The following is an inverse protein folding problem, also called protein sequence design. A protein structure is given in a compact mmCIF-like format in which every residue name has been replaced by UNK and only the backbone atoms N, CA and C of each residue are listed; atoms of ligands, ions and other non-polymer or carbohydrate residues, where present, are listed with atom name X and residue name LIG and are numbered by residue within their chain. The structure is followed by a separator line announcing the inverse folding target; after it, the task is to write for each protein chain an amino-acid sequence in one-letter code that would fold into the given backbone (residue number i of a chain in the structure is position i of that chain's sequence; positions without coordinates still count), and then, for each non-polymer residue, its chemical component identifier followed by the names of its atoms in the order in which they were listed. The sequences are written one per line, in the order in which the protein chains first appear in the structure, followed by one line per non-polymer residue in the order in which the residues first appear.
data_IF_753075820036
#
_entry.id   IF_753075820036
#
_cell.length_a   1.000
_cell.length_b   1.000
_cell.length_c   1.000
_cell.angle_alpha   90.00
_cell.angle_beta   90.00
_cell.angle_gamma   90.00
#
_symmetry.space_group_name_H-M   'P 1'
#
loop_
_entity.id
_entity.type
_entity.pdbx_description
1 polymer ?
2 polymer ?
3 polymer ?
4 non-polymer ?
#
# COMPACT_ATOMS: atom_id res chain seq x y z
N UNK A 1 22.09 -3.18 -34.02
CA UNK A 1 22.02 -2.35 -32.82
C UNK A 1 20.57 -1.98 -32.50
N UNK A 2 20.24 -2.00 -31.21
CA UNK A 2 18.85 -2.10 -30.79
C UNK A 2 18.67 -1.41 -29.45
N UNK A 3 17.42 -1.31 -29.00
CA UNK A 3 17.09 -0.65 -27.75
C UNK A 3 17.58 -1.47 -26.56
N UNK A 4 17.78 -0.77 -25.44
CA UNK A 4 18.41 -1.40 -24.28
C UNK A 4 17.49 -2.39 -23.58
N UNK A 5 16.24 -2.03 -23.19
CA UNK A 5 15.61 -0.71 -23.07
C UNK A 5 15.84 -0.07 -21.70
N UNK A 6 15.63 1.24 -21.63
CA UNK A 6 15.59 1.93 -20.34
C UNK A 6 14.30 1.63 -19.58
N UNK A 7 13.20 1.41 -20.30
CA UNK A 7 11.90 1.24 -19.66
C UNK A 7 11.85 0.15 -18.61
N UNK A 8 12.61 -0.93 -18.80
CA UNK A 8 12.68 -1.96 -17.77
C UNK A 8 13.38 -1.47 -16.51
N UNK A 9 14.34 -0.55 -16.64
CA UNK A 9 14.98 0.03 -15.47
C UNK A 9 14.06 1.05 -14.79
N UNK A 10 13.62 2.06 -15.54
CA UNK A 10 12.90 3.19 -14.96
C UNK A 10 11.45 2.84 -14.63
N UNK A 11 10.72 2.30 -15.60
CA UNK A 11 9.27 2.26 -15.51
C UNK A 11 8.78 1.16 -14.56
N UNK A 12 9.57 0.11 -14.39
CA UNK A 12 9.19 -1.08 -13.63
C UNK A 12 8.81 -0.73 -12.18
N UNK A 13 8.22 -1.71 -11.50
CA UNK A 13 7.49 -1.52 -10.26
C UNK A 13 8.07 -2.33 -9.10
N UNK A 14 7.83 -1.84 -7.88
CA UNK A 14 8.18 -2.54 -6.63
C UNK A 14 9.70 -2.68 -6.46
N UNK A 15 10.41 -1.57 -6.62
CA UNK A 15 11.86 -1.60 -6.53
C UNK A 15 12.34 -1.42 -5.08
N UNK A 16 13.65 -1.63 -4.90
CA UNK A 16 14.23 -2.04 -3.63
C UNK A 16 14.17 -0.93 -2.57
N UNK A 17 14.26 -1.36 -1.31
CA UNK A 17 14.44 -0.50 -0.16
C UNK A 17 15.88 0.02 -0.09
N UNK A 18 16.09 0.98 0.82
CA UNK A 18 17.32 1.78 0.80
C UNK A 18 18.55 0.89 1.02
N UNK A 19 18.49 -0.01 1.99
CA UNK A 19 19.52 -1.02 2.11
C UNK A 19 19.14 -2.25 1.29
N UNK A 20 20.15 -3.07 1.00
CA UNK A 20 20.01 -4.17 0.04
C UNK A 20 19.47 -3.65 -1.28
N UNK A 21 19.88 -2.44 -1.64
CA UNK A 21 19.71 -1.94 -2.99
C UNK A 21 20.41 -2.83 -4.01
N UNK A 22 20.13 -2.56 -5.28
CA UNK A 22 20.43 -3.47 -6.36
C UNK A 22 21.25 -2.76 -7.43
N UNK A 23 22.08 -3.52 -8.13
CA UNK A 23 22.92 -3.00 -9.20
C UNK A 23 22.67 -3.76 -10.48
N UNK A 24 22.54 -3.02 -11.57
CA UNK A 24 22.20 -3.57 -12.88
C UNK A 24 23.21 -3.04 -13.90
N UNK A 25 23.50 -3.87 -14.90
CA UNK A 25 24.55 -3.55 -15.86
C UNK A 25 23.99 -3.59 -17.28
N UNK A 26 24.42 -2.63 -18.09
CA UNK A 26 23.81 -2.35 -19.38
C UNK A 26 24.89 -2.29 -20.44
N UNK A 27 24.64 -2.92 -21.58
CA UNK A 27 25.64 -2.99 -22.64
C UNK A 27 24.94 -3.09 -23.99
N UNK A 28 25.69 -2.72 -25.04
CA UNK A 28 25.34 -3.03 -26.43
C UNK A 28 23.92 -2.58 -26.78
N UNK A 29 23.71 -1.27 -26.73
CA UNK A 29 22.42 -0.72 -27.15
C UNK A 29 22.59 0.73 -27.59
N UNK A 30 21.57 1.20 -28.32
CA UNK A 30 21.51 2.60 -28.74
C UNK A 30 21.11 3.49 -27.56
N UNK A 31 21.73 4.67 -27.48
CA UNK A 31 21.46 5.58 -26.38
C UNK A 31 20.07 6.18 -26.49
N UNK A 32 19.77 6.82 -27.63
CA UNK A 32 18.43 7.30 -27.99
C UNK A 32 17.76 8.06 -26.85
N UNK A 33 18.52 8.94 -26.20
CA UNK A 33 18.00 9.72 -25.09
C UNK A 33 16.77 10.55 -25.45
N UNK A 34 16.59 10.90 -26.73
CA UNK A 34 15.52 11.82 -27.12
C UNK A 34 14.15 11.35 -26.65
N UNK A 35 13.93 10.03 -26.58
CA UNK A 35 12.68 9.53 -26.01
C UNK A 35 12.59 9.87 -24.53
N UNK A 36 13.72 9.87 -23.81
CA UNK A 36 13.71 10.30 -22.42
C UNK A 36 13.45 11.79 -22.30
N UNK A 37 14.09 12.59 -23.17
CA UNK A 37 13.86 14.03 -23.15
C UNK A 37 12.38 14.36 -23.36
N UNK A 38 11.75 13.75 -24.37
CA UNK A 38 10.35 13.99 -24.61
C UNK A 38 9.46 13.46 -23.48
N UNK A 39 9.66 12.21 -23.08
CA UNK A 39 8.73 11.56 -22.16
C UNK A 39 8.88 12.06 -20.73
N UNK A 40 10.08 12.39 -20.28
CA UNK A 40 10.32 12.62 -18.86
C UNK A 40 9.55 13.83 -18.33
N UNK A 41 9.07 13.69 -17.09
CA UNK A 41 8.45 14.76 -16.32
C UNK A 41 9.16 14.91 -14.98
N UNK A 42 10.42 14.48 -14.91
CA UNK A 42 11.10 14.28 -13.66
C UNK A 42 11.47 15.61 -13.02
N UNK A 43 11.06 15.80 -11.76
CA UNK A 43 11.21 17.06 -11.04
C UNK A 43 12.65 17.43 -10.73
N UNK A 44 13.62 16.55 -10.91
CA UNK A 44 15.02 16.97 -10.77
C UNK A 44 15.92 16.19 -11.71
N UNK A 45 16.83 16.93 -12.36
CA UNK A 45 18.04 16.37 -12.97
C UNK A 45 19.23 17.16 -12.47
N UNK A 46 20.30 16.45 -12.08
CA UNK A 46 21.59 17.07 -11.81
C UNK A 46 22.68 16.12 -12.30
N UNK A 47 23.64 16.65 -13.06
CA UNK A 47 24.67 15.84 -13.66
C UNK A 47 26.04 16.44 -13.33
N UNK A 48 27.02 15.57 -13.11
CA UNK A 48 28.32 15.95 -12.56
C UNK A 48 29.40 15.57 -13.56
N UNK A 49 30.16 16.54 -14.02
CA UNK A 49 31.15 16.34 -15.06
C UNK A 49 30.61 16.25 -16.46
N UNK A 50 29.29 16.38 -16.65
CA UNK A 50 28.66 16.35 -17.96
C UNK A 50 27.50 17.34 -17.97
N UNK A 51 27.08 17.73 -19.17
CA UNK A 51 25.97 18.65 -19.35
C UNK A 51 24.91 18.02 -20.24
N UNK A 52 23.63 18.41 -20.08
CA UNK A 52 22.58 17.78 -20.88
C UNK A 52 22.68 18.09 -22.36
N UNK A 53 23.16 19.29 -22.71
CA UNK A 53 23.72 19.52 -24.04
C UNK A 53 25.17 19.10 -24.07
N UNK A 54 25.60 18.59 -25.23
CA UNK A 54 26.77 17.72 -25.35
C UNK A 54 26.59 16.45 -24.53
N UNK A 55 25.50 15.74 -24.80
CA UNK A 55 25.23 14.47 -24.16
C UNK A 55 25.00 13.35 -25.16
N UNK A 56 24.31 13.62 -26.26
CA UNK A 56 24.39 12.76 -27.43
C UNK A 56 25.78 12.87 -28.07
N UNK A 57 26.14 11.83 -28.82
CA UNK A 57 27.50 11.64 -29.32
C UNK A 57 28.49 11.46 -28.18
N UNK A 58 28.10 10.70 -27.17
CA UNK A 58 29.01 10.24 -26.13
C UNK A 58 28.93 8.72 -26.01
N UNK A 59 30.08 8.08 -25.85
CA UNK A 59 30.18 6.64 -25.69
C UNK A 59 30.60 6.31 -24.27
N UNK A 60 29.78 5.56 -23.56
CA UNK A 60 29.99 5.24 -22.15
C UNK A 60 30.49 3.80 -22.03
N UNK A 61 31.59 3.62 -21.30
CA UNK A 61 32.27 2.32 -21.29
C UNK A 61 31.47 1.30 -20.48
N UNK A 62 30.99 1.68 -19.30
CA UNK A 62 30.08 0.84 -18.53
C UNK A 62 28.96 1.70 -17.95
N UNK A 63 27.78 1.11 -17.84
CA UNK A 63 26.59 1.78 -17.32
C UNK A 63 25.99 0.93 -16.21
N UNK A 64 25.75 1.55 -15.06
CA UNK A 64 25.14 0.88 -13.91
C UNK A 64 23.97 1.73 -13.43
N UNK A 65 22.90 1.08 -13.01
CA UNK A 65 21.70 1.77 -12.54
C UNK A 65 21.26 1.26 -11.18
N UNK A 66 20.98 2.19 -10.27
CA UNK A 66 20.70 1.91 -8.87
C UNK A 66 19.40 2.60 -8.49
N UNK A 67 18.53 1.91 -7.75
CA UNK A 67 17.18 2.40 -7.51
C UNK A 67 16.82 2.29 -6.03
N UNK A 68 16.03 3.27 -5.58
CA UNK A 68 15.85 3.57 -4.17
C UNK A 68 14.45 4.10 -3.95
N UNK A 69 13.95 3.95 -2.71
CA UNK A 69 12.76 4.65 -2.25
C UNK A 69 13.14 5.42 -0.99
N UNK A 70 12.75 6.70 -0.93
CA UNK A 70 13.46 7.70 -0.14
C UNK A 70 12.46 8.75 0.35
N UNK A 71 12.85 9.48 1.39
CA UNK A 71 12.06 10.57 1.95
C UNK A 71 12.78 11.89 1.65
N UNK A 72 11.99 12.90 1.28
CA UNK A 72 12.52 14.00 0.46
C UNK A 72 13.74 14.70 1.03
N UNK A 73 13.86 14.77 2.36
CA UNK A 73 15.10 15.26 2.96
C UNK A 73 16.31 14.43 2.51
N UNK A 74 16.12 13.12 2.36
CA UNK A 74 17.22 12.32 1.81
C UNK A 74 17.53 12.71 0.37
N UNK A 75 16.54 13.22 -0.38
CA UNK A 75 16.79 13.63 -1.76
C UNK A 75 17.85 14.72 -1.83
N UNK A 76 17.85 15.65 -0.86
CA UNK A 76 18.99 16.56 -0.76
C UNK A 76 20.20 15.86 -0.14
N UNK A 77 19.97 14.88 0.74
CA UNK A 77 21.11 14.18 1.34
C UNK A 77 21.93 13.40 0.31
N UNK A 78 21.28 12.91 -0.75
CA UNK A 78 21.95 12.04 -1.72
C UNK A 78 23.06 12.75 -2.48
N UNK A 79 23.14 14.08 -2.41
CA UNK A 79 24.26 14.79 -2.99
C UNK A 79 25.57 14.33 -2.36
N UNK A 80 26.68 14.43 -3.09
CA UNK A 80 27.98 14.07 -2.51
C UNK A 80 28.41 15.00 -1.40
N UNK A 81 29.25 14.48 -0.52
CA UNK A 81 29.95 15.27 0.48
C UNK A 81 29.13 15.63 1.70
N UNK A 82 27.85 15.32 1.72
CA UNK A 82 26.96 15.80 2.77
C UNK A 82 27.22 15.03 4.07
N UNK A 83 26.40 15.33 5.08
CA UNK A 83 26.34 14.55 6.30
C UNK A 83 24.88 14.29 6.65
N UNK A 84 24.67 13.35 7.55
CA UNK A 84 23.32 12.92 7.88
C UNK A 84 23.22 11.42 8.08
N UNK A 85 22.04 10.95 8.48
CA UNK A 85 21.86 9.53 8.76
C UNK A 85 22.22 8.66 7.56
N UNK A 86 21.74 9.05 6.37
CA UNK A 86 22.02 8.29 5.17
C UNK A 86 23.51 8.29 4.85
N UNK A 87 24.10 9.48 4.78
CA UNK A 87 25.50 9.58 4.37
C UNK A 87 26.43 8.87 5.35
N UNK A 88 26.07 8.83 6.63
CA UNK A 88 26.85 8.07 7.60
C UNK A 88 26.64 6.56 7.48
N UNK A 89 25.39 6.12 7.46
CA UNK A 89 25.09 4.68 7.46
C UNK A 89 25.01 4.03 6.08
N UNK A 90 24.24 4.62 5.16
CA UNK A 90 23.75 3.87 4.00
C UNK A 90 24.02 4.64 2.71
N UNK A 91 24.58 3.94 1.71
CA UNK A 91 24.75 4.48 0.36
C UNK A 91 25.61 5.75 0.37
N UNK A 92 26.83 5.61 0.89
CA UNK A 92 27.81 6.67 0.78
C UNK A 92 28.23 6.85 -0.67
N UNK A 93 28.28 8.10 -1.14
CA UNK A 93 28.52 8.42 -2.53
C UNK A 93 29.72 9.37 -2.63
N UNK A 94 30.70 9.08 -3.49
CA UNK A 94 31.95 9.83 -3.47
C UNK A 94 31.85 11.14 -4.24
N UNK A 95 32.66 12.11 -3.82
CA UNK A 95 32.73 13.39 -4.51
C UNK A 95 33.31 13.26 -5.91
N UNK A 96 34.23 12.32 -6.12
CA UNK A 96 34.74 12.01 -7.44
C UNK A 96 33.76 11.08 -8.16
N UNK A 97 32.93 11.66 -9.02
CA UNK A 97 31.83 10.93 -9.63
C UNK A 97 31.55 11.59 -10.98
N UNK A 98 31.04 10.81 -11.93
CA UNK A 98 30.85 11.30 -13.30
C UNK A 98 29.40 11.15 -13.76
N UNK A 99 28.48 10.83 -12.86
CA UNK A 99 27.14 10.41 -13.24
C UNK A 99 26.17 11.56 -13.41
N UNK A 100 24.90 11.18 -13.46
CA UNK A 100 23.77 12.12 -13.40
C UNK A 100 22.65 11.45 -12.61
N UNK A 101 21.88 12.26 -11.90
CA UNK A 101 21.00 11.78 -10.84
C UNK A 101 19.59 12.28 -11.11
N UNK A 102 18.62 11.38 -10.99
CA UNK A 102 17.26 11.59 -11.46
C UNK A 102 16.31 11.29 -10.32
N UNK A 103 15.29 12.14 -10.15
CA UNK A 103 14.29 11.90 -9.12
C UNK A 103 12.93 12.36 -9.59
N UNK A 104 11.91 11.61 -9.19
CA UNK A 104 10.51 11.92 -9.46
C UNK A 104 9.70 11.37 -8.30
N UNK A 105 8.52 11.94 -8.10
CA UNK A 105 7.80 11.80 -6.84
C UNK A 105 6.65 10.82 -7.05
N UNK A 106 6.64 9.77 -6.22
CA UNK A 106 5.85 8.57 -6.45
C UNK A 106 4.64 8.48 -5.53
N UNK A 107 4.30 9.56 -4.83
CA UNK A 107 3.32 9.52 -3.74
C UNK A 107 2.01 8.87 -4.17
N UNK A 108 1.64 9.00 -5.44
CA UNK A 108 0.45 8.33 -5.96
C UNK A 108 0.57 6.81 -5.95
N UNK A 109 1.78 6.26 -5.80
CA UNK A 109 1.95 4.80 -5.82
C UNK A 109 2.61 4.25 -4.56
N UNK A 110 3.71 4.85 -4.10
CA UNK A 110 4.48 4.24 -3.02
C UNK A 110 3.81 4.38 -1.66
N UNK A 111 3.26 5.55 -1.36
CA UNK A 111 2.56 5.73 -0.09
C UNK A 111 1.41 4.74 0.07
N UNK A 112 0.99 4.57 1.31
CA UNK A 112 -0.05 3.61 1.68
C UNK A 112 -0.95 4.24 2.72
N UNK A 113 -2.25 4.02 2.59
CA UNK A 113 -3.17 4.32 3.68
C UNK A 113 -2.88 3.36 4.83
N UNK A 114 -2.48 3.91 5.98
CA UNK A 114 -1.98 3.11 7.07
C UNK A 114 -0.50 2.86 7.05
N UNK A 115 0.23 3.44 6.10
CA UNK A 115 1.67 3.32 6.04
C UNK A 115 2.18 2.12 5.27
N UNK A 116 3.27 2.33 4.54
CA UNK A 116 3.91 1.31 3.70
C UNK A 116 5.18 0.84 4.41
N UNK A 117 4.98 0.00 5.43
CA UNK A 117 6.04 -0.36 6.36
C UNK A 117 7.22 -1.09 5.71
N UNK A 118 7.04 -1.63 4.51
CA UNK A 118 8.04 -2.50 3.90
C UNK A 118 9.34 -1.80 3.55
N UNK A 119 9.45 -0.49 3.76
CA UNK A 119 10.65 0.27 3.48
C UNK A 119 11.45 0.47 4.77
N UNK A 120 12.66 -0.08 4.81
CA UNK A 120 13.37 -0.33 6.05
C UNK A 120 14.76 0.28 6.01
N UNK A 121 15.19 0.84 7.14
CA UNK A 121 16.40 1.63 7.23
C UNK A 121 17.04 1.43 8.61
N UNK A 122 18.34 1.72 8.69
CA UNK A 122 19.19 1.27 9.79
C UNK A 122 19.73 2.48 10.56
N UNK A 123 19.62 2.41 11.89
CA UNK A 123 19.73 3.60 12.74
C UNK A 123 21.01 3.69 13.57
N UNK A 124 21.73 2.60 13.77
CA UNK A 124 22.95 2.65 14.58
C UNK A 124 24.02 1.77 13.96
N UNK A 125 25.25 2.29 13.97
CA UNK A 125 26.40 1.54 13.47
C UNK A 125 27.65 1.97 14.23
N UNK A 126 28.56 1.02 14.44
CA UNK A 126 29.76 1.28 15.23
C UNK A 126 30.76 2.15 14.47
N UNK A 127 30.62 2.25 13.17
CA UNK A 127 31.50 3.08 12.33
C UNK A 127 30.78 3.29 11.00
N UNK A 128 31.34 4.18 10.17
CA UNK A 128 30.65 4.67 9.00
C UNK A 128 31.32 4.17 7.74
N UNK A 129 30.51 3.86 6.73
CA UNK A 129 30.92 3.01 5.63
C UNK A 129 31.70 3.78 4.58
N UNK A 130 32.54 3.06 3.85
CA UNK A 130 33.15 3.58 2.64
C UNK A 130 32.17 3.51 1.48
N UNK A 131 32.41 4.27 0.41
CA UNK A 131 31.39 4.39 -0.64
C UNK A 131 31.10 3.07 -1.34
N UNK A 132 29.85 2.92 -1.77
CA UNK A 132 29.37 1.75 -2.53
C UNK A 132 29.72 0.44 -1.83
N UNK A 133 29.19 0.27 -0.62
CA UNK A 133 29.17 -1.03 0.01
C UNK A 133 27.91 -1.18 0.84
N UNK A 134 27.42 -2.41 0.94
CA UNK A 134 26.21 -2.73 1.68
C UNK A 134 26.54 -3.37 3.02
N UNK A 135 25.54 -3.36 3.91
CA UNK A 135 25.50 -4.27 5.05
C UNK A 135 24.13 -4.92 5.11
N UNK A 136 24.11 -6.23 5.37
CA UNK A 136 22.89 -6.97 5.68
C UNK A 136 23.21 -7.82 6.90
N UNK A 137 22.82 -7.34 8.08
CA UNK A 137 23.36 -7.85 9.33
C UNK A 137 22.34 -7.62 10.44
N UNK A 138 22.59 -8.27 11.58
CA UNK A 138 21.93 -7.90 12.83
C UNK A 138 22.78 -8.39 13.98
N UNK A 139 23.22 -7.46 14.83
CA UNK A 139 23.97 -7.79 16.03
C UNK A 139 23.59 -6.76 17.09
N UNK A 140 22.87 -7.21 18.12
CA UNK A 140 21.98 -6.32 18.86
C UNK A 140 22.78 -5.22 19.54
N UNK A 141 22.30 -3.99 19.42
CA UNK A 141 23.06 -2.81 19.83
C UNK A 141 23.09 -2.69 21.34
N UNK A 142 24.27 -2.45 21.90
CA UNK A 142 24.47 -2.34 23.33
C UNK A 142 24.72 -0.89 23.69
N UNK A 143 23.91 -0.37 24.62
CA UNK A 143 24.00 1.02 25.07
C UNK A 143 24.35 1.09 26.54
N UNK A 144 25.26 0.23 26.97
CA UNK A 144 25.74 0.25 28.34
C UNK A 144 26.99 -0.57 28.45
N UNK A 145 27.58 -0.57 29.65
CA UNK A 145 28.80 -1.35 29.86
C UNK A 145 28.50 -2.84 29.91
N UNK A 146 27.34 -3.23 30.43
CA UNK A 146 26.99 -4.63 30.52
C UNK A 146 26.39 -5.12 29.19
N UNK A 147 26.54 -6.41 28.88
CA UNK A 147 25.89 -6.95 27.69
C UNK A 147 24.39 -7.11 27.90
N UNK A 148 23.64 -7.01 26.79
CA UNK A 148 22.29 -7.55 26.73
C UNK A 148 22.23 -8.91 26.03
N UNK A 149 23.37 -9.60 25.96
CA UNK A 149 23.43 -11.05 25.82
C UNK A 149 22.67 -11.57 24.60
N UNK A 150 22.64 -10.80 23.53
CA UNK A 150 21.95 -11.22 22.33
C UNK A 150 20.44 -11.25 22.43
N UNK A 151 19.86 -10.63 23.45
CA UNK A 151 18.41 -10.62 23.64
C UNK A 151 17.99 -9.21 24.04
N UNK A 152 16.70 -8.93 23.89
CA UNK A 152 16.17 -7.63 24.26
C UNK A 152 16.30 -7.40 25.76
N UNK A 153 16.42 -6.12 26.13
CA UNK A 153 16.50 -5.78 27.55
C UNK A 153 16.83 -4.32 27.75
N UNK A 154 17.52 -4.05 28.87
CA UNK A 154 17.91 -2.69 29.20
C UNK A 154 19.03 -2.20 28.29
N UNK A 155 18.85 -0.98 27.78
CA UNK A 155 19.82 -0.34 26.87
C UNK A 155 20.20 -1.26 25.72
N UNK A 156 19.18 -1.77 25.04
CA UNK A 156 19.36 -2.84 24.06
C UNK A 156 18.27 -2.67 23.02
N UNK A 157 18.67 -2.40 21.77
CA UNK A 157 17.74 -2.01 20.72
C UNK A 157 17.98 -2.83 19.45
N UNK A 158 16.89 -3.11 18.75
CA UNK A 158 16.97 -3.70 17.41
C UNK A 158 17.28 -2.60 16.40
N UNK A 159 18.29 -2.75 15.55
CA UNK A 159 18.78 -1.63 14.74
C UNK A 159 17.86 -1.14 13.63
N UNK A 160 16.64 -1.65 13.51
CA UNK A 160 15.86 -1.46 12.30
C UNK A 160 14.47 -0.92 12.61
N UNK A 161 14.01 0.00 11.76
CA UNK A 161 12.80 0.79 11.99
C UNK A 161 12.17 1.08 10.64
N UNK A 162 10.89 1.42 10.67
CA UNK A 162 10.06 1.42 9.46
C UNK A 162 9.61 2.84 9.13
N UNK A 163 9.76 3.23 7.87
CA UNK A 163 9.18 4.48 7.38
C UNK A 163 7.66 4.38 7.30
N UNK A 164 7.01 5.52 7.46
CA UNK A 164 5.59 5.62 7.14
C UNK A 164 5.27 6.75 6.19
N UNK A 165 4.52 6.44 5.13
CA UNK A 165 4.04 7.45 4.20
C UNK A 165 2.54 7.25 4.01
N UNK A 166 1.80 8.36 3.92
CA UNK A 166 0.35 8.32 4.11
C UNK A 166 -0.34 9.19 3.06
N UNK A 167 -1.67 9.20 3.01
CA UNK A 167 -2.36 10.37 2.46
C UNK A 167 -2.12 11.59 3.32
N UNK A 168 -2.20 12.76 2.67
CA UNK A 168 -1.91 14.06 3.31
C UNK A 168 -0.56 14.01 4.03
N UNK A 169 0.43 13.45 3.34
CA UNK A 169 1.78 13.36 3.88
C UNK A 169 2.44 14.73 3.92
N UNK A 170 3.36 14.89 4.86
CA UNK A 170 4.27 16.03 4.84
C UNK A 170 5.03 16.08 3.53
N UNK A 171 4.93 17.19 2.81
CA UNK A 171 5.37 17.25 1.42
C UNK A 171 6.87 17.04 1.32
N UNK A 172 7.63 17.47 2.32
CA UNK A 172 9.04 17.14 2.38
C UNK A 172 9.31 15.70 2.79
N UNK A 173 8.45 15.12 3.63
CA UNK A 173 8.66 13.75 4.09
C UNK A 173 8.33 12.71 3.01
N UNK A 174 7.35 12.99 2.15
CA UNK A 174 6.68 11.95 1.38
C UNK A 174 7.64 11.24 0.43
N UNK A 175 7.28 10.07 -0.12
CA UNK A 175 8.28 9.23 -0.77
C UNK A 175 8.73 9.71 -2.13
N UNK A 176 10.00 9.46 -2.42
CA UNK A 176 10.63 9.79 -3.69
C UNK A 176 11.35 8.57 -4.22
N UNK A 177 11.49 8.50 -5.55
CA UNK A 177 12.24 7.44 -6.21
C UNK A 177 13.43 8.05 -6.94
N UNK A 178 14.61 7.48 -6.72
CA UNK A 178 15.87 8.07 -7.12
C UNK A 178 16.66 7.04 -7.90
N UNK A 179 17.25 7.46 -9.01
CA UNK A 179 18.02 6.57 -9.89
C UNK A 179 19.36 7.24 -10.18
N UNK A 180 20.42 6.45 -10.15
CA UNK A 180 21.78 6.96 -10.30
C UNK A 180 22.50 6.11 -11.34
N UNK A 181 23.29 6.78 -12.18
CA UNK A 181 24.02 6.12 -13.26
C UNK A 181 25.48 6.53 -13.19
N UNK A 182 26.38 5.60 -13.49
CA UNK A 182 27.81 5.85 -13.41
C UNK A 182 28.49 5.43 -14.72
N UNK A 183 29.41 6.28 -15.18
CA UNK A 183 30.01 6.17 -16.50
C UNK A 183 31.51 6.36 -16.37
N UNK A 184 32.28 5.70 -17.23
CA UNK A 184 33.68 6.02 -17.40
C UNK A 184 33.98 6.19 -18.89
N UNK A 185 34.86 7.13 -19.20
CA UNK A 185 35.13 7.54 -20.58
C UNK A 185 36.52 7.05 -21.00
N UNK A 186 36.67 5.74 -21.11
CA UNK A 186 37.95 5.13 -21.48
C UNK A 186 37.88 4.19 -22.67
N UNK A 187 36.72 3.63 -22.99
CA UNK A 187 36.63 2.65 -24.07
C UNK A 187 35.20 2.60 -24.59
N UNK A 188 35.05 2.10 -25.80
CA UNK A 188 33.74 2.02 -26.45
C UNK A 188 32.87 0.95 -25.80
N UNK B 1 -12.17 -13.80 23.68
CA UNK B 1 -11.65 -13.71 22.32
C UNK B 1 -11.57 -12.25 21.87
N UNK B 2 -10.77 -11.99 20.84
CA UNK B 2 -10.83 -10.70 20.16
C UNK B 2 -12.14 -10.60 19.40
N UNK B 3 -12.87 -9.51 19.63
CA UNK B 3 -14.32 -9.53 19.40
C UNK B 3 -14.80 -8.16 18.97
N UNK B 4 -15.80 -8.17 18.10
CA UNK B 4 -16.62 -6.99 17.81
C UNK B 4 -18.07 -7.40 17.94
N UNK B 5 -18.86 -6.59 18.64
CA UNK B 5 -20.23 -6.96 18.96
C UNK B 5 -21.15 -5.75 18.80
N UNK B 6 -22.40 -6.03 18.46
CA UNK B 6 -23.34 -5.05 17.94
C UNK B 6 -24.52 -4.92 18.89
N UNK B 7 -24.91 -3.70 19.19
CA UNK B 7 -25.62 -3.39 20.43
C UNK B 7 -26.63 -2.28 20.18
N UNK B 8 -27.87 -2.52 20.60
CA UNK B 8 -28.97 -1.63 20.29
C UNK B 8 -29.14 -1.32 18.81
N UNK B 9 -29.29 -2.36 17.98
CA UNK B 9 -29.58 -2.11 16.56
C UNK B 9 -30.95 -1.46 16.38
N UNK B 10 -31.07 -0.67 15.32
CA UNK B 10 -32.30 0.07 15.09
C UNK B 10 -33.46 -0.84 14.76
N UNK B 11 -34.65 -0.40 15.18
CA UNK B 11 -35.86 -1.22 15.08
C UNK B 11 -36.96 -0.43 14.38
N UNK B 12 -37.91 -1.18 13.81
CA UNK B 12 -38.91 -0.59 12.93
C UNK B 12 -39.62 0.55 13.63
N UNK B 13 -39.87 1.62 12.88
CA UNK B 13 -40.76 2.69 13.32
C UNK B 13 -41.32 3.38 12.09
N UNK B 14 -42.45 4.08 12.24
CA UNK B 14 -42.82 5.05 11.20
C UNK B 14 -41.86 6.23 11.13
N UNK B 15 -41.37 6.70 12.29
CA UNK B 15 -40.34 7.72 12.30
C UNK B 15 -39.08 7.22 11.61
N UNK B 16 -38.49 8.09 10.79
CA UNK B 16 -37.44 7.71 9.86
C UNK B 16 -36.04 7.70 10.49
N UNK B 17 -35.93 7.94 11.79
CA UNK B 17 -34.64 7.89 12.46
C UNK B 17 -34.27 6.47 12.88
N UNK B 18 -32.97 6.20 12.97
CA UNK B 18 -32.46 4.90 13.37
C UNK B 18 -31.14 5.09 14.11
N UNK B 19 -30.91 4.22 15.11
CA UNK B 19 -29.69 4.26 15.92
C UNK B 19 -29.09 2.87 15.99
N UNK B 20 -27.75 2.81 16.01
CA UNK B 20 -27.02 1.55 16.18
C UNK B 20 -25.72 1.84 16.90
N UNK B 21 -25.31 0.88 17.75
CA UNK B 21 -24.03 0.96 18.45
C UNK B 21 -23.25 -0.34 18.28
N UNK B 22 -21.92 -0.23 18.26
CA UNK B 22 -21.03 -1.38 18.21
C UNK B 22 -19.99 -1.27 19.31
N UNK B 23 -19.60 -2.42 19.86
CA UNK B 23 -18.79 -2.49 21.06
C UNK B 23 -17.60 -3.41 20.81
N UNK B 24 -16.47 -3.08 21.42
CA UNK B 24 -15.18 -3.71 21.14
C UNK B 24 -14.57 -4.19 22.44
N UNK B 25 -13.94 -5.37 22.40
CA UNK B 25 -13.36 -5.98 23.59
C UNK B 25 -12.15 -6.80 23.18
N UNK B 26 -11.14 -6.81 24.06
CA UNK B 26 -9.88 -7.46 23.78
C UNK B 26 -8.87 -6.61 23.04
N UNK B 27 -9.24 -5.37 22.68
CA UNK B 27 -8.29 -4.37 22.22
C UNK B 27 -8.85 -3.00 22.53
N UNK B 28 -7.97 -2.03 22.72
CA UNK B 28 -8.40 -0.67 23.02
C UNK B 28 -8.53 0.14 21.74
N UNK B 29 -9.50 1.05 21.75
CA UNK B 29 -9.69 1.99 20.65
C UNK B 29 -8.50 2.93 20.48
N UNK B 30 -7.62 3.02 21.48
CA UNK B 30 -6.38 3.77 21.37
C UNK B 30 -5.26 2.97 20.72
N UNK B 31 -5.45 1.68 20.48
CA UNK B 31 -4.38 0.82 19.99
C UNK B 31 -4.55 0.39 18.54
N UNK B 32 -5.77 0.40 18.01
CA UNK B 32 -6.00 0.06 16.60
C UNK B 32 -7.12 0.95 16.06
N UNK B 33 -7.55 0.65 14.84
CA UNK B 33 -8.52 1.47 14.15
C UNK B 33 -9.67 0.64 13.62
N UNK B 34 -10.85 1.24 13.63
CA UNK B 34 -12.09 0.54 13.29
C UNK B 34 -12.87 1.34 12.24
N UNK B 35 -13.42 0.64 11.26
CA UNK B 35 -13.93 1.23 10.03
C UNK B 35 -15.36 0.73 9.81
N UNK B 36 -16.18 1.60 9.22
CA UNK B 36 -17.63 1.48 9.31
C UNK B 36 -18.21 1.50 7.91
N UNK B 37 -18.99 0.46 7.59
CA UNK B 37 -19.38 0.17 6.21
C UNK B 37 -20.84 -0.27 6.20
N UNK B 38 -21.57 0.17 5.17
CA UNK B 38 -23.02 0.10 5.13
C UNK B 38 -23.44 -0.55 3.82
N UNK B 39 -24.54 -1.30 3.86
CA UNK B 39 -25.05 -1.96 2.66
C UNK B 39 -26.53 -1.62 2.47
N UNK B 40 -26.92 -1.08 1.31
CA UNK B 40 -28.33 -1.03 0.98
C UNK B 40 -28.85 -2.41 0.60
N UNK B 41 -30.12 -2.69 0.83
CA UNK B 41 -30.68 -3.97 0.39
C UNK B 41 -30.57 -4.14 -1.12
N UNK B 42 -30.04 -5.29 -1.54
CA UNK B 42 -29.93 -5.58 -2.95
C UNK B 42 -28.79 -4.88 -3.66
N UNK B 43 -27.78 -4.41 -2.94
CA UNK B 43 -26.72 -3.61 -3.52
C UNK B 43 -25.41 -3.96 -2.83
N UNK B 44 -24.30 -3.55 -3.46
CA UNK B 44 -23.02 -3.60 -2.80
C UNK B 44 -22.93 -2.64 -1.63
N UNK B 45 -21.81 -2.73 -0.92
CA UNK B 45 -21.63 -1.97 0.31
C UNK B 45 -21.14 -0.56 0.01
N UNK B 46 -21.29 0.30 1.01
CA UNK B 46 -20.88 1.71 0.92
C UNK B 46 -20.11 2.07 2.19
N UNK B 47 -19.16 2.99 2.04
CA UNK B 47 -18.01 3.04 2.93
C UNK B 47 -17.83 4.42 3.54
N UNK B 48 -17.42 4.43 4.81
CA UNK B 48 -16.89 5.59 5.50
C UNK B 48 -15.69 5.11 6.31
N UNK B 49 -14.54 5.73 6.14
CA UNK B 49 -13.33 5.20 6.73
C UNK B 49 -12.31 6.24 7.12
N UNK B 50 -11.61 5.97 8.23
CA UNK B 50 -10.75 6.92 8.91
C UNK B 50 -9.63 6.13 9.57
N UNK B 51 -8.44 6.72 9.63
CA UNK B 51 -7.27 6.09 10.24
C UNK B 51 -6.70 7.04 11.28
N UNK B 52 -6.46 6.51 12.49
CA UNK B 52 -6.18 7.36 13.63
C UNK B 52 -5.40 6.57 14.68
N UNK B 53 -4.81 7.31 15.62
CA UNK B 53 -4.41 6.75 16.92
C UNK B 53 -5.51 6.93 17.96
N UNK B 54 -5.93 8.18 18.18
CA UNK B 54 -7.26 8.47 18.69
C UNK B 54 -7.60 9.92 18.35
N UNK B 55 -8.89 10.23 18.35
CA UNK B 55 -9.38 11.58 18.21
C UNK B 55 -9.31 12.16 16.82
N UNK B 56 -8.53 11.58 15.91
CA UNK B 56 -8.50 12.04 14.54
C UNK B 56 -9.82 11.73 13.82
N UNK B 57 -10.04 12.43 12.71
CA UNK B 57 -11.23 12.23 11.89
C UNK B 57 -10.88 12.45 10.42
N UNK B 58 -11.46 11.62 9.56
CA UNK B 58 -11.44 11.81 8.12
C UNK B 58 -12.79 11.39 7.55
N UNK B 59 -13.24 12.10 6.52
CA UNK B 59 -14.54 11.84 5.91
C UNK B 59 -14.48 12.14 4.42
N UNK B 60 -15.20 11.34 3.64
CA UNK B 60 -15.75 11.79 2.37
C UNK B 60 -17.17 11.25 2.27
N UNK B 61 -18.10 12.11 1.86
CA UNK B 61 -19.49 11.70 1.76
C UNK B 61 -20.14 12.45 0.61
N UNK B 62 -21.14 11.79 -0.01
CA UNK B 62 -21.99 12.50 -0.97
C UNK B 62 -22.88 13.52 -0.28
N UNK B 63 -23.21 13.29 0.99
CA UNK B 63 -23.89 14.26 1.83
C UNK B 63 -23.34 14.16 3.24
N UNK B 64 -23.22 15.30 3.92
CA UNK B 64 -22.58 15.33 5.24
C UNK B 64 -23.35 16.17 6.25
N UNK B 65 -24.50 16.72 5.88
CA UNK B 65 -25.31 17.49 6.83
C UNK B 65 -25.76 16.59 7.99
N UNK B 66 -25.62 17.12 9.20
CA UNK B 66 -25.77 16.42 10.48
C UNK B 66 -24.70 15.35 10.71
N UNK B 67 -23.74 15.19 9.79
CA UNK B 67 -22.93 13.98 9.78
C UNK B 67 -21.49 14.31 10.16
N UNK B 68 -21.05 13.66 11.24
CA UNK B 68 -19.66 13.54 11.66
C UNK B 68 -19.63 12.37 12.63
N UNK B 69 -18.42 11.86 12.90
CA UNK B 69 -18.34 10.65 13.70
C UNK B 69 -18.96 10.92 15.08
N UNK B 70 -19.53 9.87 15.67
CA UNK B 70 -20.03 9.95 17.03
C UNK B 70 -19.48 8.77 17.80
N UNK B 71 -18.86 9.05 18.95
CA UNK B 71 -18.04 8.06 19.62
C UNK B 71 -18.09 8.30 21.12
N UNK B 72 -18.12 7.20 21.87
CA UNK B 72 -18.11 7.22 23.34
C UNK B 72 -16.78 6.56 23.68
N UNK B 73 -15.74 7.38 23.82
CA UNK B 73 -14.39 6.84 23.93
C UNK B 73 -14.05 6.47 25.37
N UNK B 74 -14.92 5.64 25.95
CA UNK B 74 -14.61 4.89 27.14
C UNK B 74 -14.41 3.42 26.80
N UNK B 75 -14.39 3.11 25.50
CA UNK B 75 -14.33 1.79 24.86
C UNK B 75 -15.73 1.20 24.79
N UNK B 76 -16.74 1.89 25.32
CA UNK B 76 -18.09 1.31 25.39
C UNK B 76 -18.73 1.11 24.03
N UNK B 77 -18.76 2.14 23.18
CA UNK B 77 -19.49 1.99 21.92
C UNK B 77 -19.23 3.16 20.97
N UNK B 78 -19.59 2.94 19.71
CA UNK B 78 -19.61 3.94 18.65
C UNK B 78 -21.05 4.06 18.17
N UNK B 79 -21.48 5.26 17.81
CA UNK B 79 -22.90 5.55 17.65
C UNK B 79 -23.19 6.29 16.34
N UNK B 80 -24.33 5.99 15.74
CA UNK B 80 -24.79 6.58 14.48
C UNK B 80 -26.21 7.10 14.65
N UNK B 81 -26.47 8.29 14.11
CA UNK B 81 -27.80 8.88 14.19
C UNK B 81 -28.09 9.77 12.98
N UNK B 82 -29.23 9.53 12.33
CA UNK B 82 -29.67 10.35 11.20
C UNK B 82 -31.19 10.42 11.15
N UNK B 83 -31.69 11.61 10.78
CA UNK B 83 -33.13 11.88 10.80
C UNK B 83 -33.91 10.91 9.91
N UNK B 84 -33.40 10.66 8.70
CA UNK B 84 -34.14 9.95 7.67
C UNK B 84 -33.50 8.61 7.31
N UNK B 85 -32.55 8.15 8.12
CA UNK B 85 -31.75 6.97 7.79
C UNK B 85 -32.60 5.74 7.50
N UNK B 86 -33.78 5.64 8.11
CA UNK B 86 -34.64 4.47 7.91
C UNK B 86 -35.00 4.25 6.44
N UNK B 87 -35.50 5.29 5.78
CA UNK B 87 -35.78 5.16 4.34
C UNK B 87 -34.50 5.18 3.52
N UNK B 88 -33.53 6.04 3.89
CA UNK B 88 -32.39 6.29 3.02
C UNK B 88 -31.42 5.12 2.99
N UNK B 89 -31.30 4.38 4.09
CA UNK B 89 -30.07 3.65 4.36
C UNK B 89 -30.36 2.49 5.31
N UNK B 90 -29.32 1.71 5.59
CA UNK B 90 -29.22 0.83 6.76
C UNK B 90 -30.35 -0.22 6.76
N UNK B 91 -30.26 -1.13 5.79
CA UNK B 91 -30.86 -2.45 5.99
C UNK B 91 -29.98 -3.31 6.89
N UNK B 92 -28.66 -3.21 6.72
CA UNK B 92 -27.69 -3.85 7.59
C UNK B 92 -26.55 -2.87 7.82
N UNK B 93 -25.99 -2.89 9.02
CA UNK B 93 -24.81 -2.08 9.34
C UNK B 93 -23.73 -2.94 9.97
N UNK B 94 -22.48 -2.69 9.56
CA UNK B 94 -21.38 -3.60 9.77
C UNK B 94 -20.24 -2.87 10.46
N UNK B 95 -19.55 -3.60 11.34
CA UNK B 95 -18.61 -3.01 12.28
C UNK B 95 -17.29 -3.75 12.12
N UNK B 96 -16.21 -3.02 11.83
CA UNK B 96 -15.03 -3.63 11.25
C UNK B 96 -13.78 -2.89 11.70
N UNK B 97 -12.70 -3.65 11.86
CA UNK B 97 -11.45 -3.15 12.41
C UNK B 97 -10.30 -3.52 11.49
N UNK B 98 -9.29 -2.66 11.44
CA UNK B 98 -8.12 -2.89 10.62
C UNK B 98 -6.85 -2.70 11.45
N UNK B 99 -5.81 -3.43 11.09
CA UNK B 99 -4.50 -3.23 11.67
C UNK B 99 -3.48 -2.89 10.61
N UNK B 100 -2.23 -3.31 10.80
CA UNK B 100 -1.23 -3.12 9.75
C UNK B 100 -1.58 -3.94 8.52
N UNK B 101 -2.13 -5.13 8.72
CA UNK B 101 -2.54 -6.00 7.65
C UNK B 101 -2.71 -7.43 8.14
N UNK B 102 -3.56 -8.19 7.45
CA UNK B 102 -3.76 -9.63 7.70
C UNK B 102 -4.13 -9.89 9.16
N UNK B 103 -4.89 -8.96 9.73
CA UNK B 103 -5.37 -9.01 11.12
C UNK B 103 -6.70 -8.26 11.16
N UNK B 104 -7.59 -8.57 10.22
CA UNK B 104 -8.75 -7.76 9.92
C UNK B 104 -10.00 -8.58 10.20
N UNK B 105 -10.90 -8.04 11.02
CA UNK B 105 -11.93 -8.81 11.68
C UNK B 105 -13.24 -8.03 11.60
N UNK B 106 -14.33 -8.76 11.35
CA UNK B 106 -15.57 -8.15 10.90
C UNK B 106 -16.75 -8.63 11.74
N UNK B 107 -17.66 -7.70 11.99
CA UNK B 107 -18.85 -8.00 12.76
C UNK B 107 -20.06 -7.43 12.04
N UNK B 108 -21.19 -8.12 12.19
CA UNK B 108 -22.36 -7.84 11.36
C UNK B 108 -23.57 -7.58 12.24
N UNK B 109 -24.27 -6.49 11.95
CA UNK B 109 -25.44 -6.10 12.68
C UNK B 109 -26.57 -5.77 11.74
N UNK B 110 -27.79 -6.07 12.17
CA UNK B 110 -28.95 -6.10 11.30
C UNK B 110 -30.01 -5.14 11.82
N UNK B 111 -30.45 -4.22 10.96
CA UNK B 111 -31.16 -3.01 11.36
C UNK B 111 -32.57 -3.08 10.78
N UNK B 112 -33.57 -2.96 11.64
CA UNK B 112 -34.96 -3.09 11.24
C UNK B 112 -35.55 -1.70 11.06
N UNK B 113 -36.29 -1.50 9.97
CA UNK B 113 -36.65 -0.17 9.50
C UNK B 113 -38.13 -0.11 9.14
N UNK C 1 -10.83 7.16 -7.60
CA UNK C 1 -10.92 6.28 -8.76
C UNK C 1 -12.21 5.47 -8.74
N UNK C 2 -12.90 5.44 -9.86
CA UNK C 2 -14.04 4.54 -10.06
C UNK C 2 -13.52 3.24 -10.66
N UNK C 3 -14.15 2.13 -10.28
CA UNK C 3 -13.76 0.81 -10.78
C UNK C 3 -15.00 0.10 -11.32
N UNK C 4 -14.79 -0.68 -12.38
CA UNK C 4 -15.87 -1.24 -13.18
C UNK C 4 -15.66 -2.73 -13.32
N UNK C 5 -16.77 -3.48 -13.34
CA UNK C 5 -16.71 -4.93 -13.17
C UNK C 5 -17.66 -5.62 -14.14
N UNK C 6 -17.23 -6.78 -14.63
CA UNK C 6 -17.98 -7.61 -15.55
C UNK C 6 -18.15 -9.00 -14.94
N UNK C 7 -19.24 -9.67 -15.29
CA UNK C 7 -19.41 -11.03 -14.82
C UNK C 7 -20.28 -11.81 -15.81
N UNK C 8 -20.09 -13.13 -15.89
CA UNK C 8 -20.91 -13.96 -16.76
C UNK C 8 -22.17 -14.45 -16.07
N UNK C 9 -23.04 -15.06 -16.87
CA UNK C 9 -24.09 -15.94 -16.37
C UNK C 9 -23.96 -17.27 -17.09
N UNK C 10 -23.83 -18.35 -16.32
CA UNK C 10 -23.14 -19.55 -16.78
C UNK C 10 -23.75 -20.77 -16.11
N UNK C 11 -23.72 -21.90 -16.81
CA UNK C 11 -24.17 -23.18 -16.27
C UNK C 11 -23.04 -24.18 -16.44
N UNK C 12 -22.64 -24.82 -15.34
CA UNK C 12 -21.50 -25.72 -15.35
C UNK C 12 -21.94 -27.14 -15.69
N UNK C 13 -21.00 -27.93 -16.20
CA UNK C 13 -21.16 -29.37 -16.34
C UNK C 13 -20.17 -30.18 -15.51
N UNK C 14 -19.11 -29.56 -14.99
CA UNK C 14 -18.23 -30.21 -14.03
C UNK C 14 -17.35 -29.13 -13.39
N UNK C 15 -16.76 -29.42 -12.24
CA UNK C 15 -15.54 -28.72 -11.81
C UNK C 15 -14.41 -28.86 -12.82
N UNK C 16 -13.40 -28.01 -12.64
CA UNK C 16 -12.31 -27.89 -13.57
C UNK C 16 -12.58 -27.03 -14.79
N UNK C 17 -13.82 -26.61 -15.01
CA UNK C 17 -14.10 -25.50 -15.91
C UNK C 17 -13.50 -24.22 -15.33
N UNK C 18 -12.46 -23.69 -15.99
CA UNK C 18 -11.62 -22.69 -15.36
C UNK C 18 -12.41 -21.40 -15.14
N UNK C 19 -11.96 -20.61 -14.16
CA UNK C 19 -12.67 -19.42 -13.74
C UNK C 19 -11.71 -18.24 -13.68
N UNK C 20 -12.19 -17.07 -14.09
CA UNK C 20 -11.41 -15.85 -14.12
C UNK C 20 -12.20 -14.75 -13.42
N UNK C 21 -11.48 -13.88 -12.70
CA UNK C 21 -12.08 -12.70 -12.09
C UNK C 21 -11.34 -11.45 -12.54
N UNK C 22 -12.11 -10.38 -12.80
CA UNK C 22 -11.59 -9.18 -13.45
C UNK C 22 -12.18 -7.93 -12.81
N UNK C 23 -11.33 -6.90 -12.67
CA UNK C 23 -11.76 -5.54 -12.33
C UNK C 23 -11.00 -4.57 -13.21
N UNK C 24 -11.67 -3.48 -13.58
CA UNK C 24 -11.09 -2.43 -14.42
C UNK C 24 -11.33 -1.08 -13.75
N UNK C 25 -10.32 -0.22 -13.79
CA UNK C 25 -10.27 0.95 -12.93
C UNK C 25 -9.98 2.20 -13.76
N UNK C 26 -10.58 3.31 -13.34
CA UNK C 26 -10.56 4.53 -14.15
C UNK C 26 -9.16 5.15 -14.23
N UNK C 27 -8.33 4.93 -13.22
CA UNK C 27 -7.01 5.55 -13.18
C UNK C 27 -6.06 4.65 -12.40
N UNK C 28 -4.77 4.96 -12.54
CA UNK C 28 -3.70 4.18 -11.91
C UNK C 28 -4.01 3.88 -10.45
N UNK C 29 -3.86 2.60 -10.09
CA UNK C 29 -3.92 2.15 -8.71
C UNK C 29 -2.77 1.18 -8.47
N UNK C 30 -2.08 1.35 -7.33
CA UNK C 30 -0.88 0.59 -7.05
C UNK C 30 -1.11 -0.62 -6.15
N UNK C 31 -2.05 -0.54 -5.22
CA UNK C 31 -2.26 -1.59 -4.22
C UNK C 31 -3.73 -2.00 -4.23
N UNK C 32 -3.98 -3.30 -4.21
CA UNK C 32 -5.32 -3.84 -4.19
C UNK C 32 -5.36 -5.05 -3.26
N UNK C 33 -6.54 -5.31 -2.69
CA UNK C 33 -6.78 -6.38 -1.75
C UNK C 33 -7.93 -7.23 -2.25
N UNK C 34 -7.89 -8.53 -1.95
CA UNK C 34 -8.62 -9.54 -2.69
C UNK C 34 -9.49 -10.32 -1.72
N UNK C 35 -10.80 -10.41 -2.02
CA UNK C 35 -11.79 -10.83 -1.04
C UNK C 35 -12.80 -11.75 -1.69
N UNK C 36 -13.29 -12.72 -0.90
CA UNK C 36 -14.28 -13.67 -1.36
C UNK C 36 -15.45 -13.68 -0.38
N UNK C 37 -16.66 -13.80 -0.92
CA UNK C 37 -17.86 -13.81 -0.11
C UNK C 37 -18.79 -14.95 -0.52
N UNK C 38 -19.43 -15.58 0.47
CA UNK C 38 -20.52 -16.52 0.25
C UNK C 38 -21.87 -15.83 0.35
N UNK C 39 -22.82 -16.18 -0.51
CA UNK C 39 -24.13 -15.53 -0.49
C UNK C 39 -24.90 -15.85 0.78
N UNK C 40 -25.90 -15.03 1.06
CA UNK C 40 -26.82 -15.24 2.17
C UNK C 40 -26.42 -14.70 3.53
N UNK C 41 -25.15 -14.80 3.87
CA UNK C 41 -24.61 -14.18 5.08
C UNK C 41 -23.19 -13.74 4.79
N UNK C 42 -22.82 -12.58 5.32
CA UNK C 42 -21.69 -11.81 4.81
C UNK C 42 -20.66 -11.46 5.90
N UNK C 43 -20.06 -12.46 6.55
CA UNK C 43 -18.75 -12.24 7.15
C UNK C 43 -17.73 -11.89 6.07
N UNK C 44 -16.59 -11.36 6.50
CA UNK C 44 -15.56 -10.92 5.57
C UNK C 44 -14.23 -11.56 5.92
N UNK C 45 -13.51 -11.99 4.89
CA UNK C 45 -12.25 -12.69 5.02
C UNK C 45 -11.39 -12.27 3.85
N UNK C 46 -10.08 -12.18 4.07
CA UNK C 46 -9.24 -11.34 3.22
C UNK C 46 -8.08 -12.12 2.66
N UNK C 47 -7.69 -11.74 1.44
CA UNK C 47 -6.45 -12.15 0.79
C UNK C 47 -5.73 -10.88 0.38
N UNK C 48 -4.49 -10.71 0.83
CA UNK C 48 -3.92 -9.40 1.00
C UNK C 48 -2.76 -9.17 0.01
N UNK C 49 -1.95 -8.15 0.28
CA UNK C 49 -0.85 -7.79 -0.61
C UNK C 49 0.09 -8.96 -0.83
N UNK C 50 0.65 -9.02 -2.04
CA UNK C 50 1.36 -10.16 -2.62
C UNK C 50 0.45 -11.39 -2.79
N UNK C 51 -0.85 -11.21 -2.63
CA UNK C 51 -1.85 -12.26 -2.84
C UNK C 51 -1.63 -13.47 -1.93
N UNK C 52 -0.90 -13.30 -0.84
CA UNK C 52 -0.81 -14.36 0.15
C UNK C 52 -2.14 -14.51 0.87
N UNK C 53 -2.51 -15.73 1.25
CA UNK C 53 -3.76 -15.95 1.96
C UNK C 53 -3.68 -15.51 3.42
N UNK C 54 -4.84 -15.21 3.98
CA UNK C 54 -5.03 -15.25 5.43
C UNK C 54 -5.10 -16.69 5.91
N UNK C 55 -5.29 -16.85 7.22
CA UNK C 55 -5.52 -18.16 7.80
C UNK C 55 -6.85 -18.73 7.34
N UNK C 56 -6.90 -20.06 7.23
CA UNK C 56 -8.17 -20.75 7.11
C UNK C 56 -8.77 -20.76 5.72
N UNK C 57 -7.93 -20.82 4.68
CA UNK C 57 -8.40 -20.83 3.30
C UNK C 57 -7.52 -21.75 2.48
N UNK C 58 -8.09 -22.34 1.42
CA UNK C 58 -7.33 -23.33 0.65
C UNK C 58 -6.09 -22.73 0.01
N UNK C 59 -5.12 -23.59 -0.27
CA UNK C 59 -3.82 -23.12 -0.73
C UNK C 59 -3.84 -22.69 -2.20
N UNK C 60 -4.71 -23.27 -3.02
CA UNK C 60 -4.68 -23.01 -4.46
C UNK C 60 -5.32 -21.67 -4.78
N UNK C 61 -4.49 -20.62 -4.71
CA UNK C 61 -4.79 -19.29 -5.21
C UNK C 61 -3.50 -18.66 -5.70
N UNK C 62 -3.58 -17.88 -6.77
CA UNK C 62 -2.47 -17.03 -7.17
C UNK C 62 -3.01 -15.79 -7.87
N UNK C 63 -2.42 -14.64 -7.54
CA UNK C 63 -2.85 -13.40 -8.15
C UNK C 63 -1.72 -12.56 -8.70
N UNK C 64 -1.87 -12.07 -9.94
CA UNK C 64 -0.97 -11.10 -10.53
C UNK C 64 -1.77 -10.24 -11.49
N UNK C 65 -1.40 -8.97 -11.59
CA UNK C 65 -2.17 -8.04 -12.39
C UNK C 65 -1.32 -7.10 -13.22
N UNK C 66 -2.02 -6.25 -13.96
CA UNK C 66 -1.48 -5.19 -14.81
C UNK C 66 -2.26 -3.93 -14.47
N UNK C 67 -1.73 -2.76 -14.80
CA UNK C 67 -2.37 -1.55 -14.35
C UNK C 67 -3.81 -1.48 -14.87
N UNK C 68 -4.66 -0.84 -14.06
CA UNK C 68 -6.08 -0.68 -14.33
C UNK C 68 -6.79 -2.01 -14.64
N UNK C 69 -6.25 -3.15 -14.18
CA UNK C 69 -6.86 -4.46 -14.43
C UNK C 69 -6.21 -5.57 -13.61
N UNK C 70 -6.99 -6.28 -12.79
CA UNK C 70 -6.40 -7.21 -11.83
C UNK C 70 -7.00 -8.59 -12.00
N UNK C 71 -6.16 -9.62 -11.84
CA UNK C 71 -6.58 -11.00 -12.12
C UNK C 71 -6.00 -11.98 -11.12
N UNK C 72 -6.83 -12.92 -10.66
CA UNK C 72 -6.39 -14.08 -9.90
C UNK C 72 -7.20 -15.28 -10.36
N UNK C 73 -6.60 -16.46 -10.30
CA UNK C 73 -7.15 -17.63 -10.99
C UNK C 73 -7.30 -18.80 -10.04
N UNK C 74 -8.42 -19.51 -10.17
CA UNK C 74 -8.82 -20.58 -9.26
C UNK C 74 -9.27 -21.75 -10.12
N UNK C 75 -8.99 -22.97 -9.66
CA UNK C 75 -9.19 -24.16 -10.49
C UNK C 75 -10.26 -25.12 -10.01
N UNK C 76 -10.37 -25.40 -8.71
CA UNK C 76 -11.07 -26.61 -8.29
C UNK C 76 -11.84 -26.40 -6.99
N UNK C 77 -12.77 -27.32 -6.77
CA UNK C 77 -13.56 -27.64 -5.55
C UNK C 77 -14.33 -26.40 -5.08
N UNK C 78 -14.44 -26.20 -3.77
CA UNK C 78 -15.57 -25.49 -3.16
C UNK C 78 -15.77 -24.08 -3.70
N UNK C 79 -14.72 -23.45 -4.23
CA UNK C 79 -14.86 -22.11 -4.80
C UNK C 79 -15.97 -22.01 -5.84
N UNK C 80 -16.27 -23.10 -6.54
CA UNK C 80 -17.39 -23.10 -7.48
C UNK C 80 -18.69 -22.67 -6.82
N UNK C 81 -18.97 -23.18 -5.61
CA UNK C 81 -20.09 -22.65 -4.82
C UNK C 81 -19.75 -21.28 -4.24
N UNK C 82 -18.57 -21.14 -3.63
CA UNK C 82 -18.36 -20.17 -2.57
C UNK C 82 -17.95 -18.78 -3.06
N UNK C 83 -17.49 -18.65 -4.30
CA UNK C 83 -16.77 -17.44 -4.70
C UNK C 83 -17.73 -16.37 -5.21
N UNK C 84 -17.77 -15.25 -4.49
CA UNK C 84 -18.13 -13.94 -5.03
C UNK C 84 -17.04 -12.98 -4.58
N UNK C 85 -16.61 -12.09 -5.47
CA UNK C 85 -15.37 -11.35 -5.25
C UNK C 85 -15.58 -9.85 -5.39
N UNK C 86 -14.85 -9.11 -4.56
CA UNK C 86 -14.85 -7.65 -4.53
C UNK C 86 -13.42 -7.16 -4.58
N UNK C 87 -13.22 -6.00 -5.20
CA UNK C 87 -11.90 -5.43 -5.39
C UNK C 87 -11.91 -3.98 -4.92
N UNK C 88 -10.89 -3.61 -4.13
CA UNK C 88 -10.85 -2.34 -3.43
C UNK C 88 -9.42 -1.83 -3.39
N UNK C 89 -9.29 -0.50 -3.37
CA UNK C 89 -8.01 0.15 -3.60
C UNK C 89 -7.69 1.02 -2.39
N UNK C 90 -6.41 1.05 -2.02
CA UNK C 90 -5.99 1.58 -0.74
C UNK C 90 -4.87 2.59 -0.89
N UNK C 91 -4.80 3.27 -2.03
CA UNK C 91 -3.72 4.23 -2.27
C UNK C 91 -4.08 5.65 -1.86
N UNK C 92 -5.35 6.04 -1.92
CA UNK C 92 -5.73 7.40 -1.56
C UNK C 92 -7.24 7.41 -1.34
N UNK C 93 -7.70 8.42 -0.59
CA UNK C 93 -9.10 8.54 -0.21
C UNK C 93 -9.90 9.16 -1.35
N UNK C 94 -11.24 9.00 -1.34
CA UNK C 94 -12.01 8.02 -0.56
C UNK C 94 -11.75 6.58 -1.01
N UNK C 95 -11.86 5.64 -0.08
CA UNK C 95 -11.71 4.21 -0.38
C UNK C 95 -13.02 3.68 -0.96
N UNK C 96 -13.14 3.77 -2.29
CA UNK C 96 -14.33 3.30 -2.96
C UNK C 96 -14.47 1.78 -2.84
N UNK C 97 -15.69 1.32 -2.62
CA UNK C 97 -15.93 -0.08 -2.27
C UNK C 97 -16.12 -0.98 -3.48
N UNK C 98 -16.63 -0.43 -4.59
CA UNK C 98 -16.94 -1.22 -5.76
C UNK C 98 -18.25 -1.98 -5.63
N UNK C 99 -18.71 -2.50 -6.77
CA UNK C 99 -20.02 -3.11 -6.84
C UNK C 99 -20.00 -4.22 -7.88
N UNK C 100 -21.05 -5.04 -7.85
CA UNK C 100 -21.22 -6.09 -8.82
C UNK C 100 -22.12 -7.18 -8.28
N UNK C 101 -22.25 -8.24 -9.08
CA UNK C 101 -22.98 -9.43 -8.66
C UNK C 101 -22.45 -10.63 -9.44
N UNK C 102 -22.32 -11.77 -8.76
CA UNK C 102 -21.81 -12.98 -9.38
C UNK C 102 -22.50 -14.18 -8.77
N UNK C 103 -22.70 -15.21 -9.58
CA UNK C 103 -23.38 -16.43 -9.15
C UNK C 103 -22.84 -17.61 -9.96
N UNK C 104 -22.83 -18.78 -9.33
CA UNK C 104 -22.81 -20.04 -10.06
C UNK C 104 -23.76 -21.02 -9.39
N UNK C 105 -24.45 -21.82 -10.20
CA UNK C 105 -25.27 -22.91 -9.68
C UNK C 105 -25.03 -24.19 -10.46
X LIG D 1 5.39 2.56 -18.70
X LIG D 1 5.47 3.25 -20.06
X LIG D 1 4.08 3.62 -20.57
X LIG D 1 3.14 2.41 -20.53
X LIG D 1 3.19 1.73 -19.16
X LIG D 1 2.41 0.43 -19.13
X LIG D 1 7.47 4.54 -20.68
X LIG D 1 8.21 5.84 -20.50
X LIG D 1 6.32 4.44 -20.00
X LIG D 1 4.18 4.10 -21.90
X LIG D 1 1.81 2.82 -20.80
X LIG D 1 4.54 1.42 -18.79
X LIG D 1 1.09 0.60 -19.65
X LIG D 1 7.89 3.65 -21.40
#
# INVERSE_FOLDING_TARGET
TNLCPFGEVFNATRFASVYAWNRKRISNCVADYSVLYNSASFSTFKCYGVSPTKLNDLCFTNVYADSFVIRGDEVRQIAPGQTGKIADYNYKLPDDFTGCVIAWNSNNLDSKVGGNYNYLYRLFRKSNLKPFERDISTEIYQAGSTPCNGVEGFNCYFPLQSYGFQPTNGVGYQPYRVVVLSFELLHA
QVQLKESGPGLVAPSQSLSITCTVSGFSLTRYGVHWVRQPPGKGLEWLGVIWADGSTYYNSALMSRLSISKDNSKSQVFLNMNSLQTDDTAKYYCARDGRGYDDYWGQGTTLT
QIVLTQSPAIMSASPGEKVTMTCSASSTVSFIYWYQQKPGSSPRLLIYDTSNPASGVPVRFSGSGCGTSYYLTISRMEAEDAATYYCQQWNTYPLTFGAGTKLEL
NAG C1 C2 C3 C4 C5 C6 C7 C8 N2 O3 O4 O5 O6 O7
#
